data_IF_371284692834
#
_entry.id   IF_371284692834
#
_cell.length_a   1.000
_cell.length_b   1.000
_cell.length_c   1.000
_cell.angle_alpha   90.00
_cell.angle_beta   90.00
_cell.angle_gamma   90.00
#
_symmetry.space_group_name_H-M   'P 1'
#
loop_
_entity.id
_entity.type
_entity.pdbx_description
1 polymer ?
#
# COMPACT_ATOMS: atom_id res chain seq x y z
N UNK A 1 5.56 0.17 -30.72
CA UNK A 1 4.40 0.23 -30.27
C UNK A 1 4.52 -0.41 -28.75
N UNK A 2 3.96 0.32 -27.27
CA UNK A 2 4.37 0.08 -26.64
C UNK A 2 4.04 -1.28 -25.63
N UNK A 3 5.24 -1.98 -25.41
CA UNK A 3 5.38 -3.30 -24.59
C UNK A 3 5.34 -2.73 -22.87
N UNK A 4 4.37 -1.78 -22.61
CA UNK A 4 4.07 -1.15 -21.27
C UNK A 4 2.55 -1.82 -20.35
N UNK A 5 2.89 -3.34 -20.29
CA UNK A 5 2.08 -4.03 -19.24
C UNK A 5 2.15 -4.64 -18.14
N UNK A 6 3.99 -5.16 -17.98
CA UNK A 6 4.37 -6.08 -16.46
C UNK A 6 5.03 -5.20 -15.89
N UNK A 7 5.40 -3.96 -15.86
CA UNK A 7 6.61 -3.39 -14.96
C UNK A 7 5.47 -2.95 -13.71
N UNK A 8 4.69 -2.31 -13.74
CA UNK A 8 4.22 -1.43 -12.87
C UNK A 8 3.64 -2.76 -11.57
N UNK A 9 3.43 -3.53 -11.64
CA UNK A 9 3.02 -4.79 -10.25
C UNK A 9 4.36 -4.95 -9.46
N UNK A 10 5.79 -4.87 -10.06
CA UNK A 10 6.60 -5.17 -9.53
C UNK A 10 7.27 -3.67 -9.16
N UNK A 11 7.01 -2.40 -9.65
CA UNK A 11 7.26 -1.10 -9.06
C UNK A 11 6.27 -0.77 -7.86
N UNK A 12 5.12 -1.27 -7.81
CA UNK A 12 3.97 -1.91 -6.49
C UNK A 12 4.43 -2.42 -5.93
N UNK A 13 5.02 -3.83 -5.82
CA UNK A 13 5.41 -4.61 -4.61
C UNK A 13 6.98 -4.33 -4.19
N UNK A 14 7.76 -3.81 -5.33
CA UNK A 14 9.17 -2.95 -4.97
C UNK A 14 8.46 -1.66 -3.55
N UNK A 15 7.75 -0.64 -4.01
CA UNK A 15 7.14 0.46 -3.12
C UNK A 15 6.91 -0.16 -1.52
N UNK A 16 6.00 -1.35 -1.91
CA UNK A 16 5.14 -2.04 -0.51
C UNK A 16 6.45 -3.04 0.76
N UNK A 17 7.75 -3.15 -0.26
CA UNK A 17 9.26 -3.60 0.74
C UNK A 17 9.60 -2.74 0.87
N UNK A 18 9.83 -1.74 0.43
CA UNK A 18 10.84 -0.26 0.86
C UNK A 18 9.51 -0.24 2.09
N UNK A 19 8.24 0.44 1.82
CA UNK A 19 7.36 0.92 2.91
C UNK A 19 7.63 -0.26 4.24
N UNK A 20 8.21 -1.47 4.36
CA UNK A 20 7.77 -2.73 5.36
C UNK A 20 9.03 -2.32 5.66
N UNK A 21 10.41 -2.41 5.05
CA UNK A 21 11.58 -2.04 5.14
C UNK A 21 12.23 -0.90 6.40
N UNK A 22 10.96 0.29 5.89
CA UNK A 22 11.51 1.67 6.66
C UNK A 22 11.48 1.28 8.19
N UNK A 23 10.27 0.74 8.50
CA UNK A 23 10.38 0.38 10.38
C UNK A 23 11.07 -0.42 10.37
N UNK A 24 11.58 -1.59 9.72
CA UNK A 24 12.52 -2.76 9.98
C UNK A 24 13.90 -2.29 10.09
N UNK A 25 14.38 -1.38 9.67
CA UNK A 25 15.62 -0.81 9.56
C UNK A 25 15.65 0.02 11.03
N UNK A 26 14.76 1.10 10.72
CA UNK A 26 14.64 2.27 12.05
C UNK A 26 14.42 1.90 13.39
N UNK A 27 13.86 0.88 13.78
CA UNK A 27 14.04 -0.28 14.39
C UNK A 27 15.38 -0.88 14.91
N UNK A 28 16.38 -1.11 14.06
CA UNK A 28 17.57 -1.06 14.27
C UNK A 28 18.90 -0.05 15.17
N UNK A 29 18.06 1.14 14.54
CA UNK A 29 18.92 2.22 15.02
C UNK A 29 18.15 3.20 16.09
N UNK A 30 16.60 3.01 16.42
CA UNK A 30 16.37 3.67 17.01
C UNK A 30 15.03 3.00 18.02
N UNK A 31 15.14 2.92 19.36
CA UNK A 31 13.73 2.82 20.19
C UNK A 31 12.38 3.44 19.62
N UNK A 32 12.47 5.19 19.05
CA UNK A 32 10.94 5.34 18.97
C UNK A 32 10.57 5.12 17.68
N UNK A 33 10.92 4.23 16.95
CA UNK A 33 9.68 2.90 15.84
C UNK A 33 9.96 1.84 16.91
N UNK A 34 9.19 1.20 17.25
CA UNK A 34 8.41 -0.07 18.02
C UNK A 34 7.59 -0.60 17.49
N UNK A 35 7.92 -0.94 16.41
CA UNK A 35 6.84 -1.78 15.27
C UNK A 35 6.70 -3.48 16.00
N UNK A 36 5.77 -4.18 16.67
CA UNK A 36 5.34 -5.45 16.47
C UNK A 36 5.18 -6.08 15.16
N UNK A 37 5.44 -7.45 15.72
CA UNK A 37 5.18 -8.10 14.07
C UNK A 37 3.64 -8.33 13.69
N UNK A 38 3.18 -8.20 14.99
CA UNK A 38 1.75 -8.29 14.21
C UNK A 38 1.60 -6.54 13.25
N UNK A 39 2.16 -5.65 13.69
CA UNK A 39 2.12 -4.30 12.63
C UNK A 39 2.49 -3.98 11.53
N UNK A 40 3.68 -5.23 11.22
CA UNK A 40 4.16 -5.57 9.98
C UNK A 40 3.22 -6.78 9.43
N UNK A 41 2.34 -7.32 9.80
CA UNK A 41 1.27 -8.42 9.08
C UNK A 41 0.20 -7.21 8.99
N UNK A 42 -0.12 -6.18 9.81
CA UNK A 42 -1.27 -6.04 9.58
C UNK A 42 -0.78 -4.95 8.41
N UNK A 43 0.66 -4.25 8.26
CA UNK A 43 0.77 -3.49 7.10
C UNK A 43 0.22 -3.99 5.99
N UNK A 44 1.25 -4.78 6.23
CA UNK A 44 1.63 -6.50 4.96
C UNK A 44 -0.06 -6.69 4.35
N UNK A 45 -1.08 -7.28 5.04
CA UNK A 45 -2.07 -7.36 4.30
C UNK A 45 -2.93 -6.53 3.97
N UNK A 46 -2.78 -4.43 4.73
CA UNK A 46 -3.24 -3.66 4.01
C UNK A 46 -2.49 -3.30 2.50
N UNK A 47 -1.67 -3.75 2.47
CA UNK A 47 -0.77 -3.37 1.43
C UNK A 47 -1.14 -4.23 0.42
N UNK A 48 -0.88 -5.72 0.80
CA UNK A 48 -1.53 -6.75 0.02
C UNK A 48 -3.37 -6.71 -0.95
N UNK A 49 -4.56 -6.40 -0.05
CA UNK A 49 -5.64 -5.41 -0.42
C UNK A 49 -5.70 -4.34 -1.36
N UNK A 50 -4.99 -3.39 -1.01
CA UNK A 50 -4.72 -2.27 -1.87
C UNK A 50 -4.24 -2.76 -3.56
N UNK A 51 -3.41 -3.45 -3.48
CA UNK A 51 -2.67 -4.39 -4.64
C UNK A 51 -3.74 -5.47 -5.64
N UNK A 52 -4.25 -5.57 -4.44
CA UNK A 52 -5.45 -6.84 -5.25
C UNK A 52 -6.53 -6.06 -5.96
N UNK A 53 -6.85 -5.05 -4.98
CA UNK A 53 -8.06 -4.25 -5.62
C UNK A 53 -7.90 -2.89 -6.67
N UNK A 54 -6.79 -2.68 -6.52
CA UNK A 54 -6.33 -2.14 -7.85
C UNK A 54 -6.47 -2.45 -9.17
N UNK A 55 -6.05 -4.10 -8.75
CA UNK A 55 -5.92 -4.84 -9.94
C UNK A 55 -7.27 -5.83 -10.88
N UNK A 56 -8.17 -5.62 -9.41
CA UNK A 56 -9.63 -5.83 -10.01
C UNK A 56 -9.75 -4.70 -10.52
N UNK A 57 -9.77 -2.81 -10.28
CA UNK A 57 -9.98 -2.31 -10.88
C UNK A 57 -9.99 -1.56 -12.08
N UNK A 58 -8.28 -2.06 -12.58
CA UNK A 58 -7.87 -1.93 -13.90
C UNK A 58 -8.76 -3.10 -14.41
N UNK A 59 -9.31 -4.37 -13.86
CA UNK A 59 -9.70 -5.44 -14.86
C UNK A 59 -11.26 -5.48 -15.41
N UNK A 60 -11.66 -4.49 -14.44
CA UNK A 60 -13.35 -4.05 -14.18
C UNK A 60 -14.21 -2.96 -14.88
N UNK A 61 -12.64 -2.05 -15.04
CA UNK A 61 -13.10 -1.26 -15.72
C UNK A 61 -11.88 -0.44 -16.69
N UNK A 62 -12.63 0.10 -18.36
CA UNK A 62 -11.82 0.63 -19.25
C UNK A 62 -11.70 1.58 -19.66
N UNK A 63 -12.06 2.52 -18.71
CA UNK A 63 -12.10 3.89 -18.63
C UNK A 63 -11.13 4.28 -17.71
N UNK A 64 -10.44 5.56 -18.12
CA UNK A 64 -8.82 5.80 -17.49
C UNK A 64 -9.25 6.81 -16.16
N UNK A 65 -10.45 7.36 -16.67
CA UNK A 65 -11.28 8.43 -15.41
C UNK A 65 -11.48 7.54 -14.51
N UNK A 66 -12.57 6.29 -14.34
CA UNK A 66 -12.98 5.87 -13.50
C UNK A 66 -11.84 4.83 -12.58
N UNK A 67 -10.26 4.21 -13.42
CA UNK A 67 -9.44 3.89 -12.82
C UNK A 67 -8.72 4.68 -12.02
N UNK A 68 -8.63 6.51 -12.19
CA UNK A 68 -7.91 7.48 -11.34
C UNK A 68 -8.97 7.53 -10.37
N UNK A 69 -10.16 7.76 -10.59
CA UNK A 69 -10.96 8.58 -9.26
C UNK A 69 -10.77 6.98 -8.13
N UNK A 70 -11.31 5.89 -8.80
CA UNK A 70 -11.26 4.72 -8.16
C UNK A 70 -9.55 4.72 -7.23
N UNK A 71 -8.64 4.60 -7.83
CA UNK A 71 -7.78 4.54 -7.29
C UNK A 71 -7.10 5.73 -5.98
N UNK A 72 -7.78 6.97 -6.20
CA UNK A 72 -7.58 7.64 -5.40
C UNK A 72 -8.43 7.53 -3.70
N UNK A 73 -10.18 6.70 -4.04
CA UNK A 73 -10.30 6.56 -3.14
C UNK A 73 -9.93 5.29 -2.60
N UNK A 74 -9.24 4.56 -3.06
CA UNK A 74 -8.70 3.24 -2.41
C UNK A 74 -7.77 3.56 -1.44
N UNK A 75 -6.52 4.64 -1.79
CA UNK A 75 -5.42 5.00 -0.79
C UNK A 75 -5.86 5.67 0.17
N UNK A 76 -7.13 6.43 0.04
CA UNK A 76 -7.68 7.47 0.79
C UNK A 76 -8.03 6.73 2.06
N UNK A 77 -9.05 5.45 1.39
CA UNK A 77 -9.67 4.90 2.62
C UNK A 77 -8.03 3.64 3.38
N UNK A 78 -7.21 3.41 2.78
CA UNK A 78 -5.92 2.99 3.05
C UNK A 78 -5.18 3.84 4.32
N UNK A 79 -5.29 4.84 3.57
CA UNK A 79 -4.75 5.97 4.42
C UNK A 79 -5.19 6.54 6.09
N UNK A 80 -6.81 6.28 5.59
CA UNK A 80 -7.64 6.42 6.90
C UNK A 80 -7.66 5.52 8.00
N UNK A 81 -7.74 4.10 7.18
CA UNK A 81 -7.07 2.95 7.98
C UNK A 81 -6.09 2.81 8.83
N UNK A 82 -4.87 2.81 8.31
CA UNK A 82 -3.61 3.55 8.78
C UNK A 82 -3.48 4.40 9.95
N UNK A 83 -3.98 5.70 9.91
CA UNK A 83 -3.94 6.77 10.44
C UNK A 83 -4.63 6.50 11.88
N UNK A 84 -6.01 5.82 11.30
CA UNK A 84 -6.34 5.12 12.72
C UNK A 84 -5.96 4.54 13.48
N UNK A 85 -5.36 3.14 12.96
CA UNK A 85 -4.31 1.99 13.61
C UNK A 85 -3.13 2.83 14.19
N UNK A 86 -2.79 3.60 13.74
CA UNK A 86 -1.20 3.78 14.22
C UNK A 86 -0.86 5.23 14.32
N UNK A 87 -1.87 6.23 14.45
CA UNK A 87 -1.60 7.57 15.10
C UNK A 87 -3.19 8.01 16.03
N UNK A 88 -3.90 7.17 16.04
CA UNK A 88 -4.94 7.03 17.14
C UNK A 88 -5.48 8.06 16.76
N UNK A 89 -6.76 8.66 15.84
CA UNK A 89 -7.07 10.36 15.51
C UNK A 89 -7.95 10.28 16.25
N UNK A 90 -8.68 9.11 16.94
CA UNK A 90 -9.99 8.85 17.47
C UNK A 90 -9.97 8.16 18.86
#
# INVERSE_FOLDING_TARGET
MTTQKKNWRLIYWLIAAIILLIPLVAMQFTQEVNWAIMDFVVMGAMLLSLGIGFEALVRLSKNPKNQLIGAIVMIGVFLLIWLQGAVGIF
#
